data_IF_177888447649
#
_entry.id   IF_177888447649
#
_cell.length_a   1.000
_cell.length_b   1.000
_cell.length_c   1.000
_cell.angle_alpha   90.00
_cell.angle_beta   90.00
_cell.angle_gamma   90.00
#
_symmetry.space_group_name_H-M   'P 1'
#
loop_
_entity.id
_entity.type
_entity.pdbx_description
1 polymer ?
#
# COMPACT_ATOMS: atom_id res chain seq x y z
N UNK A 1 -10.63 19.53 -18.48
CA UNK A 1 -9.31 18.26 -18.66
C UNK A 1 -9.36 17.02 -17.91
N UNK A 2 -9.70 17.75 -16.27
CA UNK A 2 -9.65 16.51 -15.24
C UNK A 2 -11.18 15.65 -16.09
N UNK A 3 -12.31 16.29 -15.90
CA UNK A 3 -13.40 15.30 -16.53
C UNK A 3 -13.20 15.08 -17.86
N UNK A 4 -12.61 15.34 -17.98
CA UNK A 4 -12.61 14.84 -20.14
C UNK A 4 -11.33 12.84 -19.74
N UNK A 5 -10.04 13.63 -19.11
CA UNK A 5 -8.71 12.49 -19.02
C UNK A 5 -9.25 11.70 -17.68
N UNK A 6 -9.96 12.32 -16.54
CA UNK A 6 -9.97 11.35 -15.23
C UNK A 6 -11.41 10.56 -15.30
N UNK A 7 -11.41 9.72 -14.24
CA UNK A 7 -12.42 8.48 -14.30
C UNK A 7 -13.15 8.05 -15.66
N UNK A 8 -12.39 8.02 -16.79
CA UNK A 8 -13.04 7.29 -17.83
C UNK A 8 -13.96 5.99 -17.36
N UNK A 9 -15.31 5.63 -17.95
CA UNK A 9 -15.87 4.16 -17.65
C UNK A 9 -15.07 3.41 -18.35
N UNK A 10 -15.69 2.15 -17.44
CA UNK A 10 -14.80 1.25 -18.45
C UNK A 10 -16.11 0.21 -18.54
N UNK A 11 -16.11 -0.97 -19.45
CA UNK A 11 -17.50 -1.61 -19.85
C UNK A 11 -17.07 -3.44 -19.79
N UNK A 12 -15.66 -3.28 -19.40
CA UNK A 12 -14.70 -4.67 -19.20
C UNK A 12 -14.23 -5.11 -18.35
N UNK A 13 -13.96 -6.44 -17.90
CA UNK A 13 -12.32 -6.28 -16.99
C UNK A 13 -11.86 -5.34 -16.65
N UNK A 14 -11.13 -5.37 -15.88
CA UNK A 14 -9.64 -4.64 -15.78
C UNK A 14 -8.84 -5.19 -16.13
N UNK A 15 -8.43 -6.48 -17.32
CA UNK A 15 -7.59 -6.95 -17.49
C UNK A 15 -6.71 -6.06 -18.45
N UNK A 16 -5.60 -7.18 -19.18
CA UNK A 16 -4.68 -6.43 -20.39
C UNK A 16 -5.52 -5.67 -21.14
N UNK A 17 -6.49 -5.87 -21.61
CA UNK A 17 -7.21 -4.92 -22.75
C UNK A 17 -8.49 -4.66 -21.87
N UNK A 18 -9.24 -3.16 -21.82
CA UNK A 18 -9.91 -2.67 -21.24
C UNK A 18 -10.94 -1.81 -22.75
N UNK A 19 -12.09 -2.14 -22.67
CA UNK A 19 -12.83 -1.15 -23.34
C UNK A 19 -13.18 0.00 -22.72
N UNK A 20 -13.02 1.17 -23.25
CA UNK A 20 -13.05 2.35 -22.37
C UNK A 20 -14.16 3.21 -23.52
N UNK A 21 -15.22 3.59 -22.32
CA UNK A 21 -16.33 4.25 -22.93
C UNK A 21 -16.01 5.02 -23.41
N UNK A 22 -16.74 6.10 -24.56
CA UNK A 22 -16.45 6.91 -24.90
C UNK A 22 -17.69 8.02 -24.66
N UNK A 23 -17.71 9.03 -24.62
CA UNK A 23 -18.40 10.16 -23.60
C UNK A 23 -18.49 11.49 -24.43
N UNK A 24 -19.26 12.33 -24.47
CA UNK A 24 -19.36 13.34 -25.15
C UNK A 24 -20.11 14.41 -24.04
N UNK A 25 -19.83 15.72 -24.67
CA UNK A 25 -20.34 16.91 -23.88
C UNK A 25 -20.82 17.99 -24.92
N UNK A 26 -22.17 18.53 -23.92
CA UNK A 26 -22.53 19.48 -25.37
C UNK A 26 -22.63 20.97 -24.34
N UNK A 27 -21.84 21.06 -23.32
CA UNK A 27 -21.33 22.20 -22.32
C UNK A 27 -20.27 22.60 -21.75
N UNK A 28 -19.01 22.34 -22.49
CA UNK A 28 -18.08 23.05 -22.74
C UNK A 28 -17.16 21.95 -21.58
N UNK A 29 -18.12 20.53 -21.55
CA UNK A 29 -16.78 19.71 -20.64
C UNK A 29 -17.43 19.66 -19.40
N UNK A 30 -18.79 20.51 -18.75
CA UNK A 30 -19.06 20.78 -17.66
C UNK A 30 -19.87 19.16 -16.84
N UNK A 31 -20.66 18.53 -17.95
CA UNK A 31 -21.42 17.25 -17.69
C UNK A 31 -20.71 16.74 -19.29
N UNK A 32 -20.98 15.40 -18.38
CA UNK A 32 -20.12 14.39 -19.59
C UNK A 32 -21.44 13.13 -20.18
N UNK A 33 -21.46 12.99 -20.98
CA UNK A 33 -22.69 12.18 -21.62
C UNK A 33 -22.01 10.21 -22.02
N UNK A 34 -22.48 9.44 -21.84
CA UNK A 34 -21.85 8.55 -22.67
C UNK A 34 -22.07 8.09 -23.96
N UNK A 35 -21.73 7.86 -25.09
CA UNK A 35 -22.00 8.10 -26.33
C UNK A 35 -22.61 6.31 -26.65
N UNK A 36 -22.39 5.22 -25.62
CA UNK A 36 -22.80 3.83 -26.06
C UNK A 36 -21.48 3.23 -26.77
N UNK A 37 -20.33 4.01 -27.51
CA UNK A 37 -19.33 3.45 -28.02
C UNK A 37 -18.48 3.34 -27.25
N UNK A 38 -17.69 2.41 -27.54
CA UNK A 38 -16.05 2.45 -26.38
C UNK A 38 -15.28 1.86 -27.77
N UNK A 39 -13.64 2.29 -26.64
CA UNK A 39 -12.53 1.75 -27.91
C UNK A 39 -11.88 1.03 -26.73
N UNK A 40 -11.40 0.05 -27.64
CA UNK A 40 -10.65 -1.28 -26.49
C UNK A 40 -9.32 -0.62 -26.76
N UNK A 41 -8.38 -0.52 -25.31
CA UNK A 41 -7.30 -0.18 -24.90
C UNK A 41 -6.51 -0.88 -24.49
N UNK A 42 -5.00 -0.74 -24.40
CA UNK A 42 -4.30 -1.24 -23.59
C UNK A 42 -3.83 -0.92 -22.19
N UNK A 43 -4.44 -1.92 -21.47
CA UNK A 43 -4.73 -1.09 -19.66
C UNK A 43 -2.84 -0.65 -19.35
N UNK A 44 -2.70 0.04 -19.21
CA UNK A 44 -1.50 0.74 -18.22
C UNK A 44 -1.78 1.23 -17.10
N UNK A 45 -3.18 1.55 -17.08
CA UNK A 45 -2.88 1.82 -15.78
C UNK A 45 -4.10 1.94 -14.51
N UNK A 46 -4.07 0.27 -14.24
CA UNK A 46 -4.78 -0.36 -13.30
C UNK A 46 -4.11 -0.48 -12.10
N UNK A 47 -5.12 -0.71 -11.25
CA UNK A 47 -3.80 -1.47 -9.85
C UNK A 47 -4.18 -2.99 -9.91
N UNK A 48 -4.35 -3.48 -11.04
CA UNK A 48 -4.18 -5.03 -11.19
C UNK A 48 -2.89 -5.47 -11.38
N UNK A 49 -1.88 -5.23 -10.24
CA UNK A 49 -0.02 -5.25 -10.59
C UNK A 49 0.25 -6.87 -11.10
N UNK A 50 -0.88 -7.82 -10.59
CA UNK A 50 -0.71 -9.32 -10.26
C UNK A 50 -1.55 -10.03 -11.15
N UNK A 51 -2.29 -9.22 -11.96
CA UNK A 51 -3.11 -10.05 -12.93
C UNK A 51 -4.60 -10.62 -12.53
N UNK A 52 -4.90 -10.52 -11.41
CA UNK A 52 -5.80 -10.90 -10.34
C UNK A 52 -6.87 -10.55 -11.19
N UNK A 53 -7.29 -9.41 -11.64
CA UNK A 53 -8.48 -9.16 -12.67
C UNK A 53 -8.89 -9.68 -13.53
N UNK A 54 -7.87 -10.86 -14.24
CA UNK A 54 -8.32 -11.75 -15.47
C UNK A 54 -9.36 -12.72 -15.21
N UNK A 55 -9.41 -13.29 -15.98
CA UNK A 55 -11.06 -14.52 -15.61
C UNK A 55 -10.44 -15.29 -15.41
N UNK A 56 -11.07 -15.06 -13.61
CA UNK A 56 -10.36 -16.31 -12.62
C UNK A 56 -11.65 -17.72 -12.90
N UNK A 57 -12.10 -18.07 -14.09
CA UNK A 57 -12.90 -19.56 -14.30
C UNK A 57 -12.10 -20.53 -14.77
N UNK A 58 -10.54 -19.76 -15.45
CA UNK A 58 -9.98 -20.81 -15.87
C UNK A 58 -8.46 -21.15 -14.42
N UNK A 59 -8.76 -20.13 -13.81
CA UNK A 59 -7.78 -20.33 -12.76
C UNK A 59 -8.30 -20.47 -11.17
N UNK A 60 -8.44 -20.17 -10.44
CA UNK A 60 -9.27 -20.57 -9.14
C UNK A 60 -10.81 -20.88 -8.90
N UNK A 61 -11.51 -20.53 -9.63
CA UNK A 61 -12.92 -20.85 -9.61
C UNK A 61 -13.51 -22.40 -8.84
N UNK A 62 -12.73 -23.08 -9.17
CA UNK A 62 -13.43 -24.23 -8.09
C UNK A 62 -13.04 -24.55 -6.78
N UNK A 63 -11.60 -24.31 -6.46
CA UNK A 63 -12.07 -24.27 -5.52
C UNK A 63 -12.23 -22.52 -4.80
N UNK A 64 -12.59 -22.12 -5.27
CA UNK A 64 -13.48 -20.61 -4.63
C UNK A 64 -14.65 -21.00 -4.50
N UNK A 65 -15.79 -21.70 -5.16
CA UNK A 65 -16.41 -22.08 -5.49
C UNK A 65 -17.10 -23.24 -4.40
N UNK A 66 -16.02 -24.31 -4.17
CA UNK A 66 -16.00 -24.80 -3.33
C UNK A 66 -16.00 -24.40 -1.75
N UNK A 67 -14.88 -23.39 -1.32
CA UNK A 67 -14.56 -22.59 -0.31
C UNK A 67 -16.28 -21.79 0.35
N UNK A 68 -16.56 -21.46 -1.10
CA UNK A 68 -18.65 -20.92 -0.65
C UNK A 68 -19.25 -21.74 -0.10
N UNK A 69 -19.52 -22.93 -0.89
CA UNK A 69 -19.90 -24.08 -0.50
C UNK A 69 -20.18 -24.40 0.59
N UNK A 70 -18.74 -24.08 1.63
CA UNK A 70 -17.79 -24.95 2.63
C UNK A 70 -18.22 -23.86 4.01
N UNK A 71 -17.77 -22.44 3.59
CA UNK A 71 -17.96 -21.19 4.58
C UNK A 71 -18.64 -20.25 4.51
N UNK A 72 -19.60 -19.77 5.10
CA UNK A 72 -19.99 -18.64 4.70
C UNK A 72 -19.30 -17.55 4.47
N UNK A 73 -20.18 -16.28 3.85
CA UNK A 73 -19.59 -15.31 3.48
C UNK A 73 -19.04 -14.47 4.08
N UNK A 74 -19.47 -14.26 5.25
CA UNK A 74 -18.86 -13.47 6.08
C UNK A 74 -18.56 -14.26 7.65
N UNK A 75 -17.55 -13.87 8.47
CA UNK A 75 -18.00 -14.74 10.20
C UNK A 75 -18.26 -13.50 10.55
N UNK A 76 -18.90 -11.87 10.28
CA UNK A 76 -19.95 -11.19 10.69
C UNK A 76 -19.09 -10.69 11.87
N UNK A 77 -17.64 -10.87 12.01
CA UNK A 77 -16.85 -10.27 13.21
C UNK A 77 -15.80 -9.94 13.02
N UNK A 78 -15.29 -9.17 13.80
CA UNK A 78 -13.65 -9.03 13.60
C UNK A 78 -12.61 -10.17 14.08
N UNK A 79 -11.57 -9.84 13.57
CA UNK A 79 -10.72 -11.30 13.63
C UNK A 79 -10.51 -11.69 14.98
N UNK A 80 -10.26 -10.67 15.60
CA UNK A 80 -9.46 -10.26 16.99
C UNK A 80 -10.72 -11.20 18.15
N UNK A 81 -11.90 -11.09 17.73
CA UNK A 81 -12.98 -11.93 18.65
C UNK A 81 -13.03 -13.12 18.00
N UNK A 82 -14.51 -13.29 17.01
CA UNK A 82 -14.64 -14.82 16.24
C UNK A 82 -14.49 -14.55 14.84
N UNK A 83 -14.13 -13.75 14.36
CA UNK A 83 -14.21 -13.36 12.78
C UNK A 83 -13.06 -14.22 12.03
N UNK A 84 -12.37 -14.78 12.93
CA UNK A 84 -11.21 -15.57 11.93
C UNK A 84 -11.90 -17.21 11.43
N UNK A 85 -10.95 -17.77 10.85
CA UNK A 85 -11.82 -19.53 10.36
C UNK A 85 -10.20 -19.83 9.69
N UNK A 86 -10.42 -21.18 9.16
CA UNK A 86 -9.82 -22.05 8.93
C UNK A 86 -8.59 -21.50 7.58
N UNK A 87 -9.79 -20.97 6.95
CA UNK A 87 -8.86 -20.43 6.06
C UNK A 87 -8.20 -19.15 5.66
N UNK A 88 -8.27 -18.58 6.89
CA UNK A 88 -7.45 -17.39 6.87
C UNK A 88 -6.20 -17.80 7.49
N UNK A 89 -5.86 -18.87 8.42
CA UNK A 89 -4.71 -19.31 9.14
C UNK A 89 -4.20 -19.94 8.28
N UNK A 90 -4.75 -20.87 6.89
CA UNK A 90 -3.80 -21.45 6.26
C UNK A 90 -3.75 -20.33 4.79
N UNK A 91 -4.32 -19.15 4.67
CA UNK A 91 -3.45 -18.09 3.71
C UNK A 91 -2.53 -17.44 4.33
N UNK A 92 -2.22 -17.39 6.05
CA UNK A 92 -1.20 -16.62 6.62
C UNK A 92 -0.16 -17.68 6.69
N UNK A 93 -0.04 -18.72 6.65
CA UNK A 93 0.87 -19.90 6.31
C UNK A 93 0.92 -19.89 5.48
N UNK A 94 0.39 -20.02 4.43
CA UNK A 94 0.91 -19.83 2.80
C UNK A 94 1.81 -18.83 2.30
N UNK A 95 1.07 -17.41 2.68
CA UNK A 95 2.10 -16.16 2.66
C UNK A 95 3.23 -16.61 3.51
N UNK A 96 3.15 -16.65 4.70
CA UNK A 96 4.49 -16.70 5.55
C UNK A 96 5.91 -17.85 4.80
N UNK A 97 5.00 -18.68 3.87
CA UNK A 97 6.14 -20.06 3.76
C UNK A 97 6.62 -19.09 2.19
N UNK A 98 6.36 -18.48 1.79
CA UNK A 98 6.22 -18.08 0.52
C UNK A 98 7.28 -16.96 0.31
N UNK A 99 7.56 -15.99 1.78
CA UNK A 99 7.61 -14.82 1.63
C UNK A 99 9.29 -15.13 2.67
N UNK A 100 9.49 -16.77 2.98
CA UNK A 100 10.30 -17.03 4.10
C UNK A 100 10.44 -16.27 5.49
N UNK A 101 8.94 -16.53 6.12
CA UNK A 101 9.01 -15.49 7.25
C UNK A 101 8.40 -16.93 8.00
N UNK A 102 8.67 -16.33 10.04
CA UNK A 102 8.16 -17.18 10.67
C UNK A 102 6.40 -17.17 10.58
N UNK A 103 5.98 -15.95 10.38
CA UNK A 103 4.67 -15.83 10.67
C UNK A 103 4.20 -14.76 9.70
N UNK A 104 2.87 -14.94 9.11
CA UNK A 104 2.30 -13.67 8.35
C UNK A 104 0.75 -13.22 8.90
N UNK A 105 -0.02 -12.36 9.09
CA UNK A 105 -1.34 -11.59 9.44
C UNK A 105 -1.84 -10.94 8.14
N UNK A 106 -2.88 -11.60 7.76
CA UNK A 106 -3.80 -10.66 6.55
C UNK A 106 -4.64 -9.95 7.41
N UNK A 107 -4.86 -8.69 6.35
CA UNK A 107 -5.49 -7.27 6.42
C UNK A 107 -6.39 -7.97 5.11
N UNK A 108 -7.72 -7.19 5.34
CA UNK A 108 -8.59 -6.91 4.45
C UNK A 108 -8.52 -6.12 3.00
N UNK A 109 -7.56 -5.04 3.39
CA UNK A 109 -7.38 -4.16 3.10
C UNK A 109 -5.74 -3.62 2.71
N UNK A 110 -4.76 -3.32 1.38
CA UNK A 110 -3.52 -3.15 1.87
C UNK A 110 -3.88 -1.47 2.25
N UNK A 111 -4.44 -0.58 2.14
CA UNK A 111 -4.43 0.40 2.85
C UNK A 111 -4.75 0.49 4.50
N UNK A 112 -5.46 -0.61 5.14
CA UNK A 112 -5.95 -0.57 5.84
C UNK A 112 -4.54 -1.26 6.88
N UNK A 113 -3.95 -1.97 6.00
CA UNK A 113 -2.87 -2.31 7.19
C UNK A 113 -1.42 -1.43 7.41
N UNK A 114 -1.21 -0.37 6.17
CA UNK A 114 -0.61 0.39 6.53
C UNK A 114 -1.40 1.48 7.89
N UNK A 115 -2.09 1.86 7.80
CA UNK A 115 -2.75 2.34 9.04
C UNK A 115 -2.97 1.98 10.37
N UNK A 116 -3.70 0.37 9.90
CA UNK A 116 -3.50 -0.31 11.38
C UNK A 116 -2.33 -0.51 12.02
N UNK A 117 -1.33 -1.20 11.22
CA UNK A 117 -0.04 -1.66 11.56
C UNK A 117 1.33 -0.56 12.33
N UNK A 118 1.16 0.64 11.65
CA UNK A 118 2.21 1.56 11.56
C UNK A 118 2.07 2.20 13.08
N UNK A 119 0.71 2.26 13.51
CA UNK A 119 0.28 2.84 15.25
C UNK A 119 0.42 1.84 15.95
N UNK A 120 0.56 0.62 15.68
CA UNK A 120 0.17 -0.20 16.29
C UNK A 120 2.03 -0.97 17.20
N UNK A 121 3.11 -0.96 15.76
CA UNK A 121 4.65 -0.60 15.91
C UNK A 121 5.10 0.27 16.25
N UNK A 122 4.32 1.45 16.42
CA UNK A 122 5.21 2.98 17.06
C UNK A 122 4.65 3.56 18.29
N UNK A 123 5.49 3.79 19.19
CA UNK A 123 4.66 4.86 20.53
C UNK A 123 5.78 6.55 20.77
N UNK A 124 5.29 7.19 21.52
CA UNK A 124 5.51 8.09 21.67
C UNK A 124 7.20 8.24 21.52
N UNK A 125 7.52 7.60 22.00
CA UNK A 125 9.36 7.89 22.02
C UNK A 125 9.68 7.07 21.15
N UNK A 126 9.16 6.77 19.72
CA UNK A 126 9.64 6.91 18.34
C UNK A 126 9.56 8.01 17.41
N UNK A 127 10.81 7.65 16.33
CA UNK A 127 11.38 8.70 15.26
C UNK A 127 10.70 7.53 14.08
N UNK A 128 9.67 8.23 13.26
CA UNK A 128 9.28 7.64 12.19
C UNK A 128 10.36 8.92 10.95
N UNK A 129 11.17 8.14 10.28
CA UNK A 129 11.61 8.79 9.27
C UNK A 129 11.04 8.42 7.76
N UNK A 130 10.46 9.02 6.89
CA UNK A 130 9.44 8.66 5.76
C UNK A 130 10.00 9.27 4.99
N UNK A 131 9.77 8.54 3.85
CA UNK A 131 10.53 9.13 2.19
C UNK A 131 9.32 10.03 1.84
N UNK A 132 9.77 10.74 1.29
CA UNK A 132 8.95 12.34 1.03
C UNK A 132 7.33 12.20 -0.20
N UNK A 133 7.81 10.82 -0.92
CA UNK A 133 6.97 9.95 -1.98
C UNK A 133 6.20 8.87 -1.59
N UNK A 134 6.19 8.46 0.13
CA UNK A 134 5.67 7.42 -0.02
C UNK A 134 4.09 7.51 0.39
N UNK A 135 3.36 6.29 0.10
CA UNK A 135 2.16 6.12 -0.13
C UNK A 135 1.17 6.75 0.68
N UNK A 136 0.40 7.36 0.50
CA UNK A 136 -0.68 8.17 1.28
C UNK A 136 -0.94 7.20 2.55
N UNK A 137 -1.71 5.49 2.23
CA UNK A 137 -1.65 4.75 3.73
C UNK A 137 -0.49 4.39 4.70
N UNK A 138 0.94 5.06 4.27
CA UNK A 138 1.77 5.00 4.97
C UNK A 138 2.01 6.61 5.73
N UNK A 139 1.85 7.79 5.13
CA UNK A 139 1.60 8.80 5.38
C UNK A 139 0.27 8.82 6.84
N UNK A 140 -0.91 8.35 6.28
CA UNK A 140 -1.77 8.63 7.23
C UNK A 140 -1.51 7.48 8.87
N UNK A 141 -1.00 6.52 8.51
CA UNK A 141 -0.59 5.84 9.16
C UNK A 141 0.51 6.09 10.53
N UNK A 142 1.24 6.70 9.77
CA UNK A 142 2.24 7.63 10.37
C UNK A 142 1.73 8.87 11.32
N UNK A 143 0.87 9.27 10.91
CA UNK A 143 -0.19 10.68 11.68
C UNK A 143 -0.93 9.87 12.22
N UNK A 144 -1.33 8.80 12.51
CA UNK A 144 -2.18 8.57 13.25
C UNK A 144 -1.59 7.59 14.25
N UNK A 145 0.29 7.77 14.52
CA UNK A 145 0.33 6.94 15.56
C UNK A 145 0.84 7.84 16.78
N UNK A 146 1.67 8.01 17.64
CA UNK A 146 2.08 9.05 18.29
C UNK A 146 3.76 9.20 18.58
N UNK A 147 4.34 8.83 17.13
CA UNK A 147 5.73 9.31 17.00
C UNK A 147 5.66 10.72 16.00
N UNK A 148 7.06 10.89 16.47
CA UNK A 148 8.02 11.71 15.47
C UNK A 148 8.31 11.21 14.16
N UNK A 149 7.83 12.41 13.68
CA UNK A 149 7.31 12.22 12.21
C UNK A 149 9.04 12.95 11.58
N UNK A 150 9.91 12.71 10.50
CA UNK A 150 10.68 13.54 10.07
C UNK A 150 10.49 12.77 8.51
N UNK A 151 10.98 13.69 7.49
CA UNK A 151 10.42 13.70 6.41
C UNK A 151 11.89 13.82 5.49
N UNK A 152 12.13 12.94 4.31
CA UNK A 152 13.63 12.74 3.88
C UNK A 152 13.20 12.90 2.02
N UNK A 153 14.35 13.29 1.53
CA UNK A 153 13.86 13.71 -0.06
C UNK A 153 13.95 11.85 -0.54
N UNK A 154 12.92 12.20 -1.40
CA UNK A 154 12.75 10.74 -2.17
C UNK A 154 13.94 10.02 -3.01
N UNK A 155 14.39 8.92 -2.26
CA UNK A 155 14.86 8.48 -2.58
C UNK A 155 16.66 8.54 -2.65
N UNK A 156 16.85 9.30 -1.69
CA UNK A 156 17.89 9.89 -1.15
C UNK A 156 18.82 9.91 -0.06
N UNK A 157 19.67 8.78 -0.25
CA UNK A 157 20.53 8.05 1.05
C UNK A 157 21.48 8.84 1.85
N UNK A 158 21.72 10.06 1.47
CA UNK A 158 22.90 11.27 1.97
C UNK A 158 21.80 11.89 2.50
N UNK A 159 20.50 12.36 2.15
CA UNK A 159 19.92 13.01 3.18
C UNK A 159 18.67 12.62 4.25
N UNK A 160 18.72 11.01 3.82
CA UNK A 160 18.48 10.71 5.26
C UNK A 160 19.62 10.36 6.36
N UNK A 161 20.77 10.01 5.99
CA UNK A 161 21.36 9.97 6.81
C UNK A 161 22.14 11.19 7.53
N UNK A 162 21.88 12.08 6.79
CA UNK A 162 21.95 13.60 7.51
C UNK A 162 21.07 13.49 8.63
N UNK A 163 19.67 13.58 8.32
CA UNK A 163 18.39 13.42 9.37
C UNK A 163 18.65 12.55 10.45
N UNK A 164 19.32 11.10 10.15
CA UNK A 164 19.31 10.43 10.88
C UNK A 164 20.34 10.57 12.10
N UNK A 165 21.52 10.99 11.45
CA UNK A 165 22.73 11.62 12.64
C UNK A 165 22.28 12.86 13.20
N UNK A 166 21.49 14.02 12.57
CA UNK A 166 21.11 14.79 13.83
C UNK A 166 19.54 14.36 15.07
N UNK A 167 18.94 13.44 14.13
CA UNK A 167 17.87 13.02 15.29
C UNK A 167 18.51 12.81 16.06
N UNK A 168 20.06 11.63 15.78
CA UNK A 168 20.07 10.57 17.19
C UNK A 168 21.01 11.40 18.27
N UNK A 169 21.91 12.72 17.70
CA UNK A 169 22.77 13.88 17.99
C UNK A 169 21.43 14.45 19.16
N UNK A 170 20.36 14.97 18.40
CA UNK A 170 19.58 16.07 19.37
C UNK A 170 18.99 15.41 20.26
N UNK A 171 18.51 13.59 20.23
CA UNK A 171 17.60 13.13 21.15
C UNK A 171 15.89 13.97 20.52
N UNK A 172 15.08 13.20 21.75
CA UNK A 172 13.75 13.58 21.56
C UNK A 172 13.47 15.46 21.58
N UNK A 173 12.78 15.93 20.92
CA UNK A 173 12.34 17.12 21.22
C UNK A 173 11.90 17.58 23.05
N UNK A 174 12.71 18.55 23.39
CA UNK A 174 11.90 19.00 25.09
C UNK A 174 13.00 18.60 25.64
N UNK A 175 13.38 17.23 25.66
CA UNK A 175 13.53 16.31 26.54
C UNK A 175 15.10 15.99 26.72
N UNK A 176 15.55 15.90 25.05
CA UNK A 176 16.99 15.32 24.60
C UNK A 176 17.13 13.96 24.88
N UNK A 177 16.07 13.67 25.23
CA UNK A 177 16.80 11.91 25.31
C UNK A 177 16.51 10.81 24.10
N UNK A 178 17.71 9.73 24.48
CA UNK A 178 17.21 8.90 23.25
C UNK A 178 16.06 8.27 22.74
N UNK A 179 16.31 8.27 21.23
CA UNK A 179 14.95 7.67 20.89
C UNK A 179 14.87 5.99 20.92
N UNK A 180 13.68 5.92 21.75
CA UNK A 180 13.62 4.32 21.63
C UNK A 180 13.84 3.58 20.71
N UNK A 181 13.37 4.19 19.46
CA UNK A 181 12.80 3.21 18.41
C UNK A 181 13.20 4.25 16.85
N UNK A 182 13.88 4.05 16.30
CA UNK A 182 13.78 4.39 14.87
C UNK A 182 13.62 3.88 13.47
N UNK A 183 12.41 4.34 13.09
CA UNK A 183 11.50 3.35 11.84
C UNK A 183 11.86 4.18 10.87
N UNK A 184 12.87 4.17 9.80
CA UNK A 184 12.38 4.06 8.35
C UNK A 184 11.45 3.56 7.48
N UNK A 185 10.95 4.09 6.47
CA UNK A 185 9.60 4.00 5.91
C UNK A 185 9.91 4.51 4.24
N UNK A 186 9.93 3.64 3.85
CA UNK A 186 10.07 3.67 2.03
C UNK A 186 9.04 2.04 1.36
N UNK A 187 9.35 2.69 0.18
CA UNK A 187 8.53 1.41 -0.69
C UNK A 187 9.66 0.88 -1.41
N UNK A 188 9.38 -0.65 -1.95
CA UNK A 188 9.93 -1.02 -2.95
C UNK A 188 10.03 -0.27 -4.23
N UNK A 189 8.75 -0.42 -4.91
CA UNK A 189 8.36 0.52 -5.95
C UNK A 189 7.89 1.20 -5.89
N UNK A 190 7.58 2.67 -5.78
CA UNK A 190 6.97 3.72 -5.72
C UNK A 190 5.81 3.84 -7.51
N UNK A 191 4.68 3.51 -7.10
CA UNK A 191 3.63 3.79 -8.14
C UNK A 191 3.63 4.43 -9.33
N UNK A 192 3.41 5.83 -8.53
CA UNK A 192 2.84 7.02 -9.27
C UNK A 192 4.79 7.73 -10.13
N UNK A 193 5.53 7.62 -9.42
CA UNK A 193 6.86 7.95 -9.88
C UNK A 193 7.58 6.34 -10.89
N UNK A 194 7.13 5.45 -10.59
CA UNK A 194 8.01 4.24 -11.44
C UNK A 194 9.16 4.01 -10.88
N UNK A 195 9.49 5.07 -9.62
CA UNK A 195 10.95 4.64 -9.06
C UNK A 195 11.19 3.14 -8.06
N UNK A 196 12.33 3.09 -8.25
CA UNK A 196 12.64 1.66 -7.15
C UNK A 196 13.57 2.17 -6.15
N UNK A 197 13.15 1.74 -5.19
CA UNK A 197 14.32 2.58 -3.89
C UNK A 197 15.48 1.69 -3.99
N UNK A 198 16.67 2.95 -3.66
CA UNK A 198 17.62 2.18 -3.83
C UNK A 198 17.98 1.86 -2.00
N UNK A 199 17.76 0.25 -1.90
CA UNK A 199 17.35 0.13 -0.94
C UNK A 199 17.97 -0.58 -0.61
N UNK A 200 19.68 -0.93 -1.02
CA UNK A 200 21.36 -1.44 -0.21
C UNK A 200 21.51 0.14 0.08
N UNK A 201 21.69 0.96 -0.22
CA UNK A 201 22.18 2.27 -0.10
C UNK A 201 21.14 3.04 1.53
N UNK A 202 20.21 3.36 1.49
CA UNK A 202 19.44 2.79 2.69
C UNK A 202 19.46 2.37 3.96
N UNK A 203 19.72 1.15 3.93
CA UNK A 203 19.97 0.23 4.85
C UNK A 203 21.38 0.06 5.05
N UNK A 204 22.32 0.84 4.55
CA UNK A 204 23.45 0.77 4.81
C UNK A 204 23.60 2.05 5.80
N UNK A 205 22.91 3.51 5.16
CA UNK A 205 22.73 4.69 6.26
C UNK A 205 22.44 4.24 7.11
N UNK A 206 21.41 3.30 7.71
CA UNK A 206 20.84 3.21 9.08
C UNK A 206 21.68 2.37 9.90
N UNK A 207 22.32 1.19 9.20
CA UNK A 207 23.49 0.65 10.00
C UNK A 207 24.52 1.63 10.67
N UNK A 208 25.21 2.75 9.20
CA UNK A 208 26.19 3.20 10.00
C UNK A 208 25.96 4.46 10.85
N UNK A 209 24.60 5.18 10.70
CA UNK A 209 23.67 5.88 11.93
C UNK A 209 23.77 4.97 13.18
N UNK A 210 23.20 3.89 13.80
CA UNK A 210 23.19 3.33 14.56
C UNK A 210 24.51 2.96 15.47
N UNK A 211 25.87 3.09 14.82
CA UNK A 211 27.10 2.76 15.60
C UNK A 211 27.37 4.52 16.02
#
# INVERSE_FOLDING_TARGET
MILDCWNRPINSSPGVYINVMERASKDDRYTMHITGKSTRCLNLGSYNYLGFADDWRETCRTEVMAAVDEWPISMCSSRMDFGSCAVHDELEQTVARFVGKEAAIVYTMGYGTNTSTIPALTGPETLIVSDSLNHLSIVNGARASPAFILVFRHNEPAHLEQILREAISNGQPRHHRPWKKIVVMVEGIYSMEGSICNLKEIVRCVYVSSR
#
